data_IF_867741021240
#
_entry.id   IF_867741021240
#
_cell.length_a   1.000
_cell.length_b   1.000
_cell.length_c   1.000
_cell.angle_alpha   90.00
_cell.angle_beta   90.00
_cell.angle_gamma   90.00
#
_symmetry.space_group_name_H-M   'P 1'
#
loop_
_entity.id
_entity.type
_entity.pdbx_description
1 polymer ?
#
# COMPACT_ATOMS: atom_id res chain seq x y z
N UNK A 1 3.65 17.18 -5.66
CA UNK A 1 4.26 16.91 -4.63
C UNK A 1 5.20 17.52 -4.31
N UNK A 2 5.96 18.48 -3.26
CA UNK A 2 7.40 18.72 -3.09
C UNK A 2 8.34 17.48 -2.77
N UNK A 3 9.58 17.92 -3.71
CA UNK A 3 10.96 16.82 -3.37
C UNK A 3 11.12 16.62 -1.80
N UNK A 4 11.09 18.13 -0.79
CA UNK A 4 11.42 17.74 0.30
C UNK A 4 10.41 16.12 1.08
N UNK A 5 9.35 16.83 0.96
CA UNK A 5 8.04 15.67 1.69
C UNK A 5 8.55 14.77 0.96
N UNK A 6 8.58 13.97 -0.47
CA UNK A 6 9.01 13.23 -0.51
C UNK A 6 9.82 12.00 -0.79
N UNK A 7 11.14 13.24 0.40
CA UNK A 7 12.54 12.72 0.71
C UNK A 7 12.14 12.40 2.35
N UNK A 8 11.34 13.25 3.12
CA UNK A 8 10.82 12.71 4.78
C UNK A 8 10.00 11.54 4.63
N UNK A 9 9.05 11.25 3.75
CA UNK A 9 7.70 10.22 3.62
C UNK A 9 8.94 8.97 3.21
N UNK A 10 10.18 9.07 2.32
CA UNK A 10 10.67 8.50 1.84
C UNK A 10 11.78 7.40 2.66
N UNK A 11 12.23 8.28 3.83
CA UNK A 11 13.04 8.20 5.09
C UNK A 11 11.87 7.33 6.03
N UNK A 12 11.24 8.27 6.32
CA UNK A 12 10.31 7.73 7.75
C UNK A 12 9.50 6.02 7.10
N UNK A 13 8.55 6.16 6.13
CA UNK A 13 7.96 5.31 5.90
C UNK A 13 8.15 4.59 4.66
N UNK A 14 9.08 4.98 3.98
CA UNK A 14 9.28 4.25 2.98
C UNK A 14 9.40 2.53 2.70
N UNK A 15 9.50 2.08 3.68
CA UNK A 15 9.39 0.87 4.04
C UNK A 15 8.10 0.01 3.99
N UNK A 16 7.40 0.81 4.33
CA UNK A 16 5.73 0.29 4.72
C UNK A 16 4.72 1.46 4.02
N UNK A 17 5.67 2.51 3.12
CA UNK A 17 4.57 2.93 2.49
C UNK A 17 4.58 2.91 0.95
N UNK A 18 4.14 3.41 -0.19
CA UNK A 18 4.36 3.66 -1.26
C UNK A 18 3.55 4.33 -2.23
N UNK A 19 3.62 4.54 -3.84
CA UNK A 19 2.76 4.81 -4.89
C UNK A 19 2.06 4.28 -5.41
N UNK A 20 0.91 4.66 -5.94
CA UNK A 20 0.15 3.68 -7.01
C UNK A 20 0.57 4.32 -8.46
N UNK A 21 1.80 3.73 -8.50
CA UNK A 21 2.59 3.91 -10.09
C UNK A 21 2.96 2.53 -10.27
N UNK A 22 2.66 2.37 -11.70
CA UNK A 22 3.52 0.71 -12.01
C UNK A 22 3.84 1.22 -13.59
N UNK A 23 5.19 0.13 -14.06
CA UNK A 23 5.17 0.58 -15.25
C UNK A 23 4.69 -0.46 -15.94
N UNK A 24 3.82 -0.45 -17.13
CA UNK A 24 3.18 -1.60 -17.65
C UNK A 24 4.22 -2.46 -18.66
N UNK A 25 5.12 -2.32 -19.31
CA UNK A 25 6.41 -3.37 -20.10
C UNK A 25 6.57 -4.36 -19.14
N UNK A 26 6.50 -5.32 -19.68
CA UNK A 26 7.03 -6.64 -18.96
C UNK A 26 8.65 -6.53 -18.93
N UNK A 27 9.23 -5.90 -19.83
CA UNK A 27 10.68 -5.90 -19.70
C UNK A 27 11.01 -5.37 -18.52
N UNK A 28 10.17 -4.35 -17.89
CA UNK A 28 10.91 -3.40 -16.79
C UNK A 28 10.20 -4.48 -15.37
N UNK A 29 10.69 -4.98 -15.28
CA UNK A 29 10.85 -6.03 -14.17
C UNK A 29 12.65 -5.89 -13.48
N UNK A 30 12.59 -6.38 -12.30
CA UNK A 30 14.25 -6.62 -11.70
C UNK A 30 13.49 -8.15 -11.47
N UNK A 31 14.36 -8.72 -11.45
CA UNK A 31 14.50 -10.40 -10.89
C UNK A 31 15.65 -10.47 -10.69
N UNK A 32 15.45 -10.75 -8.49
CA UNK A 32 16.16 -11.48 -8.05
C UNK A 32 16.12 -13.33 -7.64
N UNK A 33 17.43 -13.80 -8.40
CA UNK A 33 16.91 -15.39 -7.97
C UNK A 33 17.35 -15.70 -6.56
N UNK A 34 15.87 -15.76 -5.77
CA UNK A 34 16.24 -16.32 -4.24
C UNK A 34 16.08 -18.00 -4.12
N UNK A 35 17.37 -18.39 -4.86
CA UNK A 35 17.91 -19.79 -3.95
C UNK A 35 16.44 -20.89 -5.58
N UNK A 36 16.92 -20.63 -6.41
CA UNK A 36 15.87 -20.91 -7.58
C UNK A 36 14.68 -20.55 -7.98
N UNK A 37 14.41 -19.21 -7.78
CA UNK A 37 13.17 -18.42 -7.78
C UNK A 37 13.55 -17.25 -8.08
N UNK A 38 12.24 -16.67 -8.77
CA UNK A 38 12.51 -15.19 -8.96
C UNK A 38 11.88 -14.27 -7.84
N UNK A 39 12.16 -13.63 -7.33
CA UNK A 39 11.57 -12.45 -6.72
C UNK A 39 11.44 -10.99 -7.40
N UNK A 40 10.17 -10.87 -7.98
CA UNK A 40 10.73 -9.76 -8.81
C UNK A 40 10.12 -7.94 -7.68
N UNK A 41 10.14 -7.61 -8.57
CA UNK A 41 9.92 -5.66 -8.11
C UNK A 41 9.63 -5.00 -9.42
N UNK A 42 8.46 -4.20 -9.60
CA UNK A 42 8.48 -3.64 -10.55
C UNK A 42 9.37 -2.18 -10.54
N UNK A 43 9.77 -2.22 -12.01
CA UNK A 43 11.18 -0.96 -12.38
C UNK A 43 10.09 -0.05 -11.83
N UNK A 44 9.16 0.90 -11.26
CA UNK A 44 9.57 1.89 -11.11
C UNK A 44 9.81 2.02 -9.34
N UNK A 45 10.14 0.88 -9.01
CA UNK A 45 10.99 1.16 -7.87
C UNK A 45 12.25 1.82 -7.41
N UNK A 46 12.97 1.96 -8.94
CA UNK A 46 13.95 2.08 -9.48
C UNK A 46 13.91 3.66 -9.39
N UNK A 47 12.78 3.73 -10.04
CA UNK A 47 12.52 5.14 -10.30
C UNK A 47 12.00 5.99 -8.97
N UNK A 48 11.30 5.90 -8.00
CA UNK A 48 10.85 6.08 -7.02
C UNK A 48 12.47 6.42 -5.90
N UNK A 49 13.16 5.18 -5.91
CA UNK A 49 14.64 5.15 -5.26
C UNK A 49 15.74 6.07 -5.83
N UNK A 50 15.79 6.71 -7.43
CA UNK A 50 16.38 7.59 -7.84
C UNK A 50 15.94 8.75 -8.00
N UNK A 51 14.81 9.43 -7.71
CA UNK A 51 14.36 10.70 -7.50
C UNK A 51 15.82 11.67 -6.65
N UNK A 52 15.93 12.47 -7.63
CA UNK A 52 17.12 13.47 -7.09
C UNK A 52 16.48 14.64 -7.29
N UNK A 53 16.02 14.93 -7.99
CA UNK A 53 15.57 16.47 -8.26
C UNK A 53 13.79 16.45 -8.70
N UNK A 54 13.14 17.66 -8.42
CA UNK A 54 11.98 17.96 -8.29
C UNK A 54 11.48 18.14 -9.66
N UNK A 55 11.91 17.38 -10.69
CA UNK A 55 11.61 17.36 -12.47
C UNK A 55 11.75 15.53 -12.35
N UNK A 56 12.16 14.88 -11.77
CA UNK A 56 12.19 13.98 -11.42
C UNK A 56 10.87 13.02 -10.46
N UNK A 57 10.73 13.89 -9.72
CA UNK A 57 9.49 13.45 -9.25
C UNK A 57 8.34 13.72 -9.77
N UNK A 58 8.35 14.98 -10.29
CA UNK A 58 6.77 15.57 -11.55
C UNK A 58 6.86 14.06 -12.51
N UNK A 59 7.85 13.81 -12.83
CA UNK A 59 7.54 12.48 -14.12
C UNK A 59 6.93 11.41 -13.21
N UNK A 60 6.41 11.25 -12.09
CA UNK A 60 6.13 10.39 -11.75
C UNK A 60 4.31 10.79 -11.10
N UNK A 61 4.13 12.08 -11.53
CA UNK A 61 2.57 12.33 -11.14
C UNK A 61 1.86 12.46 -10.14
N UNK A 62 2.93 11.72 -8.66
CA UNK A 62 2.38 11.72 -7.72
C UNK A 62 1.44 12.65 -6.78
N UNK A 63 0.52 12.35 -5.85
CA UNK A 63 -0.60 13.33 -5.00
C UNK A 63 -1.06 12.73 -3.94
N UNK A 64 -1.46 13.44 -3.05
CA UNK A 64 -2.34 13.44 -1.88
C UNK A 64 -3.19 14.02 -1.84
N UNK A 65 -4.31 13.54 -2.78
CA UNK A 65 -5.59 13.84 -3.56
C UNK A 65 -6.60 12.37 -2.55
N UNK A 66 -5.57 11.84 -2.94
CA UNK A 66 -6.34 10.33 -2.71
C UNK A 66 -5.40 9.12 -2.05
N UNK A 67 -5.79 8.54 -0.83
CA UNK A 67 -5.04 7.77 0.16
C UNK A 67 -5.57 6.37 -0.22
N UNK A 68 -4.76 4.89 -0.11
CA UNK A 68 -4.86 3.81 -0.22
C UNK A 68 -4.19 3.57 1.08
N UNK A 69 -5.24 3.00 1.78
CA UNK A 69 -4.63 2.46 2.63
C UNK A 69 -5.09 0.71 3.28
N UNK A 70 -4.74 -0.10 3.09
CA UNK A 70 -4.13 -1.09 3.29
C UNK A 70 -4.29 -1.86 4.75
N UNK A 71 -4.62 -3.54 4.78
CA UNK A 71 -4.90 -3.34 5.96
C UNK A 71 -2.97 -3.71 7.24
N UNK A 72 -2.40 -4.10 6.93
CA UNK A 72 -0.96 -4.61 7.64
C UNK A 72 -0.23 -4.68 7.10
N UNK A 73 1.01 -4.14 7.17
CA UNK A 73 2.17 -4.13 6.91
C UNK A 73 2.90 -5.58 7.12
N UNK A 74 2.80 -6.45 6.66
CA UNK A 74 3.24 -7.67 6.90
C UNK A 74 4.77 -8.07 7.36
N UNK A 75 5.40 -9.22 8.36
CA UNK A 75 6.42 -9.25 7.91
C UNK A 75 7.26 -10.73 6.73
N UNK A 76 8.12 -10.23 6.69
CA UNK A 76 8.74 -11.21 5.40
C UNK A 76 9.31 -12.14 6.14
N UNK A 77 8.89 -13.08 7.05
CA UNK A 77 9.48 -14.38 7.89
C UNK A 77 10.65 -15.21 7.05
N UNK A 78 12.16 -14.83 7.13
CA UNK A 78 13.21 -15.63 6.77
C UNK A 78 13.01 -17.26 6.94
N UNK A 79 11.99 -17.78 8.09
CA UNK A 79 11.95 -19.19 7.74
C UNK A 79 10.95 -19.85 7.11
N UNK A 80 10.37 -18.95 6.46
CA UNK A 80 9.13 -19.04 5.75
C UNK A 80 10.20 -19.31 4.42
N UNK A 81 9.87 -20.46 3.35
CA UNK A 81 10.92 -20.76 2.26
C UNK A 81 10.88 -19.70 1.26
N UNK A 82 9.54 -18.97 0.82
CA UNK A 82 9.61 -17.92 -0.23
C UNK A 82 10.34 -16.74 0.37
N UNK A 83 10.47 -16.26 1.61
CA UNK A 83 11.14 -15.08 1.67
C UNK A 83 12.54 -15.27 1.97
N UNK A 84 13.11 -16.88 2.08
CA UNK A 84 14.37 -16.40 2.40
C UNK A 84 15.56 -15.59 1.73
N UNK A 85 16.15 -14.71 1.94
CA UNK A 85 17.16 -13.58 1.28
C UNK A 85 16.26 -12.62 1.02
N UNK A 86 14.81 -12.47 1.20
CA UNK A 86 14.06 -11.01 0.19
C UNK A 86 14.70 -10.07 1.80
N UNK A 87 14.89 -9.51 2.76
CA UNK A 87 14.56 -8.59 3.69
C UNK A 87 16.21 -7.86 3.19
N UNK A 88 17.50 -8.98 2.94
CA UNK A 88 18.90 -8.44 2.57
C UNK A 88 19.00 -7.73 1.10
N UNK A 89 18.21 -7.84 0.50
CA UNK A 89 17.43 -7.49 -0.90
C UNK A 89 16.70 -6.22 -0.88
N UNK A 90 15.55 -5.94 0.04
CA UNK A 90 15.08 -4.83 0.29
C UNK A 90 15.86 -3.62 1.59
N UNK A 91 16.96 -4.12 2.39
CA UNK A 91 17.67 -3.43 3.12
C UNK A 91 17.16 -1.65 3.05
N UNK A 92 17.86 -1.92 1.43
CA UNK A 92 18.66 -0.03 0.61
C UNK A 92 17.23 0.18 0.09
N UNK A 93 16.47 -0.75 -0.42
CA UNK A 93 15.06 -0.07 -1.31
C UNK A 93 14.06 0.64 -0.35
N UNK A 94 13.26 1.33 -0.77
CA UNK A 94 12.47 2.13 -0.23
C UNK A 94 11.38 2.03 -1.12
N UNK A 95 9.85 1.83 -0.90
CA UNK A 95 8.80 2.23 -1.73
C UNK A 95 8.45 0.68 -2.57
N UNK A 96 8.70 0.00 -1.95
CA UNK A 96 9.04 -1.16 -2.37
C UNK A 96 7.59 -1.98 -2.25
N UNK A 97 7.10 -1.68 -1.26
CA UNK A 97 5.83 -2.38 -0.70
C UNK A 97 4.74 -1.70 -1.70
N UNK A 98 3.78 -2.52 -1.55
CA UNK A 98 2.91 -3.05 -2.80
C UNK A 98 3.49 -3.48 -4.77
N UNK A 99 5.06 -3.42 -4.66
CA UNK A 99 5.29 -3.74 -5.86
C UNK A 99 6.32 -4.62 -6.00
N UNK A 100 5.85 -5.65 -5.17
CA UNK A 100 6.41 -7.03 -5.23
C UNK A 100 5.79 -8.31 -5.70
N UNK A 101 6.19 -8.81 -6.01
CA UNK A 101 5.84 -10.08 -7.22
C UNK A 101 6.92 -11.32 -6.66
N UNK A 102 6.34 -12.83 -6.43
CA UNK A 102 7.72 -14.19 -6.25
C UNK A 102 7.08 -14.96 -7.40
N UNK A 103 7.94 -15.38 -8.16
CA UNK A 103 7.89 -16.73 -9.16
C UNK A 103 7.72 -17.72 -8.18
N UNK A 104 6.41 -18.73 -8.26
CA UNK A 104 6.50 -19.70 -7.45
C UNK A 104 6.54 -20.54 -9.17
N UNK A 105 7.82 -21.50 -9.03
CA UNK A 105 7.61 -22.80 -9.84
C UNK A 105 8.10 -22.29 -11.08
N UNK A 106 8.76 -21.28 -11.59
CA UNK A 106 8.64 -20.44 -12.91
C UNK A 106 7.44 -20.06 -13.87
N UNK A 107 6.70 -20.20 -13.16
CA UNK A 107 4.87 -19.76 -13.70
C UNK A 107 4.34 -18.33 -13.01
N UNK A 108 5.46 -17.39 -13.74
CA UNK A 108 4.71 -15.58 -12.97
C UNK A 108 3.33 -15.62 -13.17
N UNK A 109 2.46 -16.11 -14.15
CA UNK A 109 1.24 -15.81 -14.41
C UNK A 109 0.52 -16.14 -12.81
N UNK A 110 1.16 -16.42 -11.40
CA UNK A 110 0.61 -16.80 -10.55
C UNK A 110 0.29 -15.47 -9.79
N UNK A 111 0.76 -14.10 -9.80
CA UNK A 111 0.26 -13.22 -8.96
C UNK A 111 0.04 -11.70 -9.46
N UNK A 112 -1.24 -11.64 -8.69
CA UNK A 112 -2.16 -10.93 -9.44
C UNK A 112 -2.34 -9.58 -8.81
N UNK A 113 -2.12 -9.47 -7.33
CA UNK A 113 -2.14 -7.97 -6.34
C UNK A 113 -1.57 -6.79 -7.56
N UNK A 114 -0.36 -6.86 -7.33
CA UNK A 114 -0.07 -5.73 -8.28
C UNK A 114 0.00 -5.27 -9.68
N UNK A 115 -0.82 -6.63 -10.56
CA UNK A 115 -1.52 -6.29 -12.07
C UNK A 115 -2.65 -6.16 -11.29
N UNK A 116 -3.39 -6.01 -10.85
CA UNK A 116 -5.44 -6.09 -10.53
C UNK A 116 -4.89 -4.62 -10.04
N UNK A 117 -4.05 -3.88 -8.92
CA UNK A 117 -3.78 -2.77 -8.73
C UNK A 117 -3.88 -1.93 -10.03
N UNK A 118 -2.32 -2.24 -10.22
CA UNK A 118 -1.88 -1.49 -11.81
C UNK A 118 -2.88 -1.11 -12.93
N UNK A 119 -3.66 -1.97 -13.58
CA UNK A 119 -4.69 -2.06 -14.14
C UNK A 119 -5.99 -1.51 -13.35
N UNK A 120 -6.33 -1.96 -12.26
CA UNK A 120 -7.57 -0.76 -11.56
C UNK A 120 -7.70 0.50 -10.99
N UNK A 121 -6.19 0.95 -10.98
CA UNK A 121 -6.09 2.12 -10.64
C UNK A 121 -5.67 3.04 -11.86
N UNK A 122 -5.12 3.11 -12.65
CA UNK A 122 -4.91 3.04 -14.19
C UNK A 122 -6.48 3.97 -14.82
N UNK A 123 -6.11 5.48 -14.60
CA UNK A 123 -7.44 6.26 -15.42
C UNK A 123 -7.89 6.61 -14.12
N UNK A 124 -8.10 6.83 -13.25
CA UNK A 124 -8.54 7.00 -12.05
C UNK A 124 -8.21 7.69 -11.23
N UNK A 125 -8.57 8.94 -9.87
CA UNK A 125 -7.63 9.18 -8.83
C UNK A 125 -7.19 8.35 -8.06
N UNK A 126 -6.94 7.20 -7.96
CA UNK A 126 -5.85 6.34 -7.18
C UNK A 126 -4.75 6.18 -7.89
N UNK A 127 -4.75 6.27 -9.38
CA UNK A 127 -3.09 6.48 -9.58
C UNK A 127 -2.59 7.66 -9.34
N UNK A 128 -0.94 7.41 -8.97
CA UNK A 128 -0.35 8.38 -8.33
C UNK A 128 -0.54 8.60 -6.69
N UNK A 129 -1.38 8.27 -6.61
CA UNK A 129 -1.76 7.80 -4.99
C UNK A 129 -0.89 7.62 -3.75
N UNK A 130 -0.78 8.12 -2.68
CA UNK A 130 -0.12 7.21 -1.61
C UNK A 130 -0.31 6.73 -1.26
N UNK A 131 0.12 5.01 -1.38
CA UNK A 131 -0.01 3.48 -0.65
C UNK A 131 0.18 3.39 0.97
N UNK A 132 -0.19 2.98 1.75
CA UNK A 132 0.26 2.46 3.03
C UNK A 132 -0.47 1.40 3.86
N UNK A 133 -0.49 0.63 4.98
CA UNK A 133 -0.88 0.21 5.69
C UNK A 133 -1.30 0.75 6.92
N UNK A 134 -2.60 0.62 7.66
CA UNK A 134 -3.44 1.14 8.54
C UNK A 134 -2.14 0.51 9.63
N UNK A 135 -2.42 -0.63 9.73
CA UNK A 135 -1.32 -1.51 11.08
C UNK A 135 0.14 -1.70 10.62
N UNK A 136 1.29 -0.98 11.34
CA UNK A 136 2.53 -0.78 10.63
C UNK A 136 3.44 -0.35 12.14
N UNK A 137 2.54 0.37 13.05
CA UNK A 137 3.70 0.54 14.21
C UNK A 137 3.38 -0.42 15.67
N UNK A 138 4.53 -0.29 16.07
CA UNK A 138 4.46 -1.27 17.61
C UNK A 138 3.91 -0.19 18.52
N UNK A 139 3.97 -0.85 19.76
CA UNK A 139 3.00 -0.16 20.83
C UNK A 139 3.62 1.18 21.31
N UNK A 140 5.40 1.39 20.97
CA UNK A 140 5.70 2.35 20.74
C UNK A 140 5.95 3.46 20.13
N UNK A 141 4.85 3.10 19.26
CA UNK A 141 4.92 3.77 17.99
C UNK A 141 6.07 4.05 16.65
N UNK A 142 7.13 2.98 17.04
CA UNK A 142 7.96 2.07 15.72
C UNK A 142 7.28 1.99 14.74
N UNK A 143 7.86 2.17 13.94
CA UNK A 143 7.51 1.65 12.36
C UNK A 143 8.39 -0.11 12.55
N UNK A 144 6.95 -0.78 12.25
CA UNK A 144 7.63 -2.11 11.94
C UNK A 144 6.67 -3.27 11.43
N UNK A 145 7.18 -4.26 10.87
CA UNK A 145 6.26 -5.08 10.27
C UNK A 145 5.20 -5.94 11.19
N UNK A 146 4.38 -6.51 11.00
CA UNK A 146 3.46 -7.41 11.57
C UNK A 146 3.93 -8.75 11.57
N UNK A 147 4.15 -9.86 12.47
CA UNK A 147 4.55 -11.13 11.96
C UNK A 147 2.99 -12.31 11.49
N UNK A 148 2.19 -11.84 11.83
CA UNK A 148 1.16 -12.43 10.95
C UNK A 148 0.17 -11.76 10.30
N UNK A 149 0.28 -11.75 9.24
CA UNK A 149 -0.12 -10.93 7.78
C UNK A 149 -1.65 -11.29 7.25
N UNK A 150 -2.41 -12.27 8.33
CA UNK A 150 -3.36 -12.98 7.81
C UNK A 150 -4.83 -12.18 8.21
N UNK A 151 -5.00 -11.61 7.29
CA UNK A 151 -6.25 -10.64 7.96
C UNK A 151 -7.84 -11.70 9.12
N UNK A 152 -7.78 -12.81 8.84
CA UNK A 152 -8.52 -13.76 9.60
C UNK A 152 -7.71 -14.45 10.74
N UNK A 153 -6.47 -13.88 11.13
CA UNK A 153 -5.63 -14.58 12.29
C UNK A 153 -6.38 -14.14 13.76
N UNK A 154 -6.64 -15.05 14.49
CA UNK A 154 -7.06 -14.34 16.14
C UNK A 154 -5.78 -13.48 16.79
N UNK A 155 -4.38 -13.36 16.18
CA UNK A 155 -3.75 -12.50 17.02
C UNK A 155 -4.18 -10.67 15.75
N UNK A 156 -4.50 -11.02 14.99
CA UNK A 156 -4.99 -9.57 13.85
C UNK A 156 -6.17 -8.89 14.63
N UNK A 157 -6.98 -10.07 14.92
CA UNK A 157 -8.12 -9.64 14.95
C UNK A 157 -8.17 -8.98 17.03
N UNK A 158 -7.51 -10.04 17.47
CA UNK A 158 -6.94 -9.15 19.00
C UNK A 158 -6.41 -7.38 18.83
N UNK A 159 -5.28 -7.01 18.02
CA UNK A 159 -4.96 -6.39 17.63
C UNK A 159 -6.07 -4.78 17.59
N UNK A 160 -6.53 -5.27 16.36
CA UNK A 160 -7.70 -4.66 16.07
C UNK A 160 -8.91 -4.11 17.25
N UNK A 161 -9.21 -5.24 18.04
CA UNK A 161 -9.57 -4.98 18.54
C UNK A 161 -9.54 -4.52 20.17
N UNK A 162 -8.39 -4.07 20.44
CA UNK A 162 -7.62 -3.24 21.19
C UNK A 162 -7.52 -1.82 21.07
N UNK A 163 -7.88 -1.12 21.47
CA UNK A 163 -7.95 0.21 21.55
C UNK A 163 -7.00 1.22 21.49
N UNK A 164 -6.48 0.80 22.37
CA UNK A 164 -5.14 1.72 22.62
C UNK A 164 -4.08 1.30 21.58
N UNK A 165 -3.88 0.14 21.23
CA UNK A 165 -3.36 -0.07 19.99
C UNK A 165 -3.96 0.34 18.49
N UNK A 166 -4.82 0.66 18.53
CA UNK A 166 -5.91 1.26 17.50
C UNK A 166 -5.70 2.78 17.33
N UNK A 167 -5.31 3.22 18.48
CA UNK A 167 -5.69 4.38 18.68
C UNK A 167 -3.90 4.66 17.91
N UNK A 168 -2.74 4.56 18.79
CA UNK A 168 -1.20 4.34 17.82
C UNK A 168 -1.46 4.31 16.45
N UNK A 169 -2.06 3.16 15.98
CA UNK A 169 -2.28 3.35 13.82
C UNK A 169 -2.55 4.53 14.20
N UNK A 170 -4.12 5.14 14.25
CA UNK A 170 -4.57 5.93 13.44
C UNK A 170 -3.66 7.24 13.77
N UNK A 171 -3.14 7.72 14.82
CA UNK A 171 -2.15 8.71 15.02
C UNK A 171 -0.86 8.93 14.23
N UNK A 172 -0.63 7.54 14.38
CA UNK A 172 0.70 7.12 13.08
C UNK A 172 0.54 7.48 11.89
N UNK A 173 -1.06 7.07 11.24
CA UNK A 173 -1.48 7.22 9.77
C UNK A 173 -1.55 9.08 9.78
N UNK A 174 -2.30 9.71 10.71
CA UNK A 174 -2.33 10.90 10.64
C UNK A 174 -1.20 11.63 10.73
N UNK A 175 -0.46 11.45 11.55
CA UNK A 175 1.11 12.00 11.31
C UNK A 175 1.44 11.60 9.95
N UNK A 176 1.88 10.56 9.30
CA UNK A 176 1.64 9.93 8.48
C UNK A 176 1.51 10.93 7.22
N UNK A 177 0.15 11.12 7.02
CA UNK A 177 -1.02 12.08 6.46
C UNK A 177 -0.60 13.48 6.36
N UNK A 178 -0.10 13.87 7.72
CA UNK A 178 -0.45 15.29 7.60
C UNK A 178 1.50 15.81 7.16
N UNK A 179 2.24 15.19 7.33
CA UNK A 179 3.95 15.15 6.52
C UNK A 179 3.54 14.96 5.00
N UNK A 180 2.58 14.30 4.46
CA UNK A 180 2.26 14.08 3.09
C UNK A 180 1.68 15.36 2.65
N UNK A 181 1.29 16.39 3.73
CA UNK A 181 0.17 17.29 3.30
C UNK A 181 -1.05 17.08 3.04
N UNK A 182 -1.60 16.19 3.39
CA UNK A 182 -2.89 15.87 2.89
C UNK A 182 -4.16 17.33 3.22
N UNK A 183 -4.55 17.20 2.35
CA UNK A 183 -6.26 18.36 2.41
C UNK A 183 -7.25 17.97 1.92
N UNK A 184 -8.28 17.43 2.83
CA UNK A 184 -9.49 16.70 2.20
C UNK A 184 -9.74 15.50 1.26
N UNK A 185 -8.58 14.55 1.76
CA UNK A 185 -8.15 13.62 0.84
C UNK A 185 -9.76 12.69 0.85
N UNK A 186 -9.33 11.68 -0.20
CA UNK A 186 -10.04 10.33 -0.58
C UNK A 186 -9.47 9.05 0.22
N UNK A 187 -9.55 8.85 1.23
CA UNK A 187 -9.15 7.76 2.49
C UNK A 187 -9.95 6.73 1.74
N UNK A 188 -9.45 5.97 0.34
CA UNK A 188 -9.08 5.07 -0.26
C UNK A 188 -8.87 3.14 0.78
N UNK A 189 -10.29 3.25 1.66
CA UNK A 189 -9.34 2.02 2.22
C UNK A 189 -10.20 0.43 1.76
N UNK A 190 -8.64 0.12 1.55
CA UNK A 190 -8.78 -1.54 0.76
C UNK A 190 -9.56 -2.59 1.40
N UNK A 191 -10.31 -3.40 0.86
CA UNK A 191 -10.96 -4.31 1.82
C UNK A 191 -11.88 -3.82 2.87
N UNK A 192 -13.08 -4.79 3.44
CA UNK A 192 -13.61 -4.52 4.48
C UNK A 192 -13.56 -4.38 5.92
N UNK A 193 -12.47 -5.07 6.51
CA UNK A 193 -11.56 -4.64 7.61
C UNK A 193 -10.92 -3.21 7.79
N UNK A 194 -10.04 -2.85 6.60
CA UNK A 194 -9.25 -1.57 7.06
C UNK A 194 -10.81 -0.41 7.10
N UNK A 195 -11.73 -0.66 6.03
CA UNK A 195 -12.93 0.42 6.10
C UNK A 195 -13.80 0.68 7.07
N UNK A 196 -13.74 -0.64 7.96
CA UNK A 196 -14.77 -0.44 9.07
C UNK A 196 -14.27 0.11 10.31
N UNK A 197 -12.69 0.04 10.28
CA UNK A 197 -11.92 0.59 11.15
C UNK A 197 -11.74 2.33 11.24
N UNK A 198 -11.41 2.42 9.78
CA UNK A 198 -11.64 3.77 9.54
C UNK A 198 -12.96 4.60 9.33
N UNK A 199 -14.01 4.13 9.01
CA UNK A 199 -15.14 4.49 8.49
C UNK A 199 -15.51 4.10 10.22
N UNK A 200 -15.17 3.85 10.91
CA UNK A 200 -16.17 4.03 12.56
C UNK A 200 -16.14 5.38 12.87
N UNK A 201 -16.91 5.85 14.08
CA UNK A 201 -17.39 7.29 14.00
C UNK A 201 -16.30 7.77 14.61
N UNK A 202 -15.58 7.58 15.14
CA UNK A 202 -14.19 7.70 16.32
C UNK A 202 -13.48 8.69 15.53
N UNK A 203 -13.03 7.20 14.33
CA UNK A 203 -11.84 7.58 13.99
C UNK A 203 -12.36 8.50 12.40
N UNK A 204 -13.32 8.11 12.14
CA UNK A 204 -13.81 9.10 10.84
C UNK A 204 -13.88 10.95 11.49
N UNK A 205 -14.47 10.68 12.46
CA UNK A 205 -14.47 12.47 12.63
C UNK A 205 -13.25 12.66 13.14
N UNK A 206 -12.39 11.94 13.82
CA UNK A 206 -10.67 12.46 13.85
C UNK A 206 -10.38 12.61 12.69
N UNK A 207 -9.95 11.99 11.73
CA UNK A 207 -9.62 12.11 10.07
C UNK A 207 -10.23 13.22 9.71
N UNK A 208 -11.40 13.55 9.63
CA UNK A 208 -12.48 14.75 9.33
C UNK A 208 -11.93 16.01 10.22
N UNK A 209 -11.16 16.10 11.39
CA UNK A 209 -11.22 17.28 12.47
C UNK A 209 -9.73 17.62 11.60
N UNK A 210 -9.13 16.70 11.07
CA UNK A 210 -7.52 16.57 10.94
C UNK A 210 -7.35 17.30 9.66
N UNK A 211 -8.11 16.48 8.50
CA UNK A 211 -7.72 16.64 7.16
C UNK A 211 -8.71 17.59 6.21
N UNK A 212 -9.68 17.82 7.40
CA UNK A 212 -11.22 19.05 6.40
C UNK A 212 -12.46 17.97 6.45
N UNK A 213 -13.51 18.96 6.41
CA UNK A 213 -14.70 18.64 6.42
C UNK A 213 -15.21 17.73 4.71
N UNK A 214 -14.50 17.91 3.78
CA UNK A 214 -14.36 17.48 2.47
C UNK A 214 -13.33 15.83 2.48
N UNK A 215 -12.96 15.80 3.37
CA UNK A 215 -12.06 14.01 3.69
C UNK A 215 -13.50 13.12 3.56
N UNK A 216 -13.31 12.26 2.51
CA UNK A 216 -13.58 11.38 2.22
C UNK A 216 -13.05 9.73 2.73
N UNK A 217 -13.87 8.90 3.12
CA UNK A 217 -13.17 7.10 3.26
C UNK A 217 -14.54 6.76 2.68
N UNK A 218 -13.97 5.97 1.68
CA UNK A 218 -14.21 5.20 0.47
C UNK A 218 -13.91 3.64 0.80
N UNK A 219 -14.78 2.40 0.57
CA UNK A 219 -14.47 1.20 0.34
C UNK A 219 -14.04 0.75 -0.98
N UNK A 220 -12.56 0.36 -1.05
CA UNK A 220 -12.33 -0.18 -2.45
C UNK A 220 -12.41 -1.80 -2.91
N UNK A 221 -12.42 -2.48 -3.49
CA UNK A 221 -12.62 -3.93 -2.95
C UNK A 221 -10.99 -4.06 -2.65
N UNK A 222 -10.35 -5.41 -2.42
CA UNK A 222 -9.76 -5.61 -1.51
C UNK A 222 -8.59 -6.34 -3.18
N UNK A 223 -7.22 -6.59 -3.38
CA UNK A 223 -6.90 -6.41 -4.85
C UNK A 223 -6.43 -7.88 -4.69
N UNK A 224 -6.50 -9.18 -3.72
CA UNK A 224 -5.93 -10.42 -3.75
C UNK A 224 -6.83 -11.47 -4.56
N UNK A 225 -5.97 -12.28 -5.34
CA UNK A 225 -7.24 -13.26 -5.84
C UNK A 225 -7.98 -14.04 -5.06
N UNK A 226 -8.22 -13.71 -3.52
CA UNK A 226 -9.21 -14.68 -2.08
C UNK A 226 -10.67 -14.01 -2.76
N UNK A 227 -10.69 -12.75 -3.47
CA UNK A 227 -11.24 -11.46 -3.93
C UNK A 227 -12.51 -12.62 -5.10
N UNK A 228 -13.18 -12.99 -4.29
CA UNK A 228 -14.16 -13.85 -5.50
C UNK A 228 -15.35 -13.02 -6.65
N UNK A 229 -15.10 -11.79 -6.42
CA UNK A 229 -15.70 -10.69 -7.49
C UNK A 229 -14.97 -10.47 -8.53
N UNK A 230 -14.11 -10.65 -8.72
CA UNK A 230 -13.54 -10.76 -10.44
C UNK A 230 -12.53 -11.95 -10.89
N UNK A 231 -12.53 -12.20 -11.57
CA UNK A 231 -11.39 -13.19 -12.85
C UNK A 231 -10.32 -12.83 -12.34
N UNK A 232 -9.18 -13.92 -12.44
CA UNK A 232 -7.97 -13.35 -12.52
C UNK A 232 -7.26 -12.23 -13.63
N UNK A 233 -8.00 -12.34 -14.47
CA UNK A 233 -7.66 -12.11 -15.70
C UNK A 233 -8.71 -11.01 -16.27
N UNK A 234 -9.71 -10.34 -15.47
CA UNK A 234 -10.33 -9.68 -15.81
C UNK A 234 -10.63 -7.82 -14.84
N UNK A 235 -9.14 -7.35 -15.64
CA UNK A 235 -8.41 -6.01 -14.86
C UNK A 235 -10.06 -5.10 -15.01
N UNK A 236 -10.63 -5.10 -16.45
CA UNK A 236 -11.36 -4.27 -16.29
C UNK A 236 -12.80 -4.23 -15.21
N UNK A 237 -13.52 -5.45 -15.46
CA UNK A 237 -14.08 -6.02 -14.09
C UNK A 237 -13.91 -5.13 -12.73
N UNK A 238 -12.46 -5.22 -12.45
CA UNK A 238 -11.93 -4.52 -11.43
C UNK A 238 -11.98 -2.80 -11.31
N UNK A 239 -11.40 -2.62 -12.44
CA UNK A 239 -11.44 -0.86 -12.45
C UNK A 239 -13.09 -0.29 -12.03
N UNK A 240 -13.84 -0.90 -13.27
CA UNK A 240 -15.33 -0.62 -12.85
C UNK A 240 -15.45 -0.57 -11.17
N UNK A 241 -15.19 -1.65 -10.45
CA UNK A 241 -15.75 -1.49 -9.07
C UNK A 241 -14.92 -0.29 -8.38
N UNK A 242 -13.78 -0.30 -9.05
CA UNK A 242 -12.59 0.78 -8.18
C UNK A 242 -13.52 1.87 -8.32
N UNK A 243 -13.76 2.45 -10.12
CA UNK A 243 -14.99 3.36 -10.41
C UNK A 243 -16.05 4.18 -9.72
N UNK A 244 -16.79 2.83 -9.46
CA UNK A 244 -17.90 2.95 -8.62
C UNK A 244 -17.57 3.23 -6.84
N UNK A 245 -16.88 2.54 -6.51
CA UNK A 245 -16.39 2.70 -4.99
C UNK A 245 -16.15 3.91 -4.72
N UNK A 246 -15.45 5.20 -5.93
CA UNK A 246 -14.69 6.03 -5.94
C UNK A 246 -16.11 7.42 -6.40
N UNK A 247 -17.30 6.73 -6.82
CA UNK A 247 -18.39 7.79 -6.72
C UNK A 247 -19.53 8.21 -5.78
N UNK A 248 -19.33 6.64 -4.37
CA UNK A 248 -20.27 6.84 -3.56
C UNK A 248 -19.52 8.28 -2.58
#
# INVERSE_FOLDING_TARGET
MRLEVYNQIKEKYGKAGSWAVWDFKEDGEFRYDLNGRGYLLNNVVKRFNNVKSQADLDKLELHNKAVLVALNFGQREETIEEFIGVNEKLKDVDFHCFHEEFDRKGNVKGYSGDRRQKYGYQDTILWGAYMTDLIKFQEDGTLAPVADSKSNSDYLKTLLNNKDFMEIQINGLIDELKLLGCKDPIIAAVGGISYSKLNSKTYKDKLIEEFGPNTKIVRVPHYSNTNTQIDDNDYTSYRELIKKALAE
#
